data_IF_939790639335
#
_entry.id   IF_939790639335
#
_cell.length_a   1.000
_cell.length_b   1.000
_cell.length_c   1.000
_cell.angle_alpha   90.00
_cell.angle_beta   90.00
_cell.angle_gamma   90.00
#
_symmetry.space_group_name_H-M   'P 1'
#
loop_
_entity.id
_entity.type
_entity.pdbx_description
1 polymer ?
#
# COMPACT_ATOMS: atom_id res chain seq x y z
N UNK A 1 -20.29 -22.76 -35.33
CA UNK A 1 -20.09 -23.12 -33.62
C UNK A 1 -19.49 -24.03 -33.31
N UNK A 2 -18.48 -24.18 -32.66
CA UNK A 2 -18.33 -25.23 -31.57
C UNK A 2 -17.89 -25.19 -30.66
N UNK A 3 -18.33 -26.47 -30.05
CA UNK A 3 -18.03 -26.72 -27.98
C UNK A 3 -16.29 -26.58 -27.67
N UNK A 4 -15.94 -25.78 -26.72
CA UNK A 4 -14.60 -25.47 -26.27
C UNK A 4 -14.04 -26.93 -25.65
N UNK A 5 -13.48 -28.02 -25.70
CA UNK A 5 -13.35 -28.82 -25.18
C UNK A 5 -12.48 -29.05 -24.01
N UNK A 6 -12.59 -27.79 -23.32
CA UNK A 6 -11.83 -27.84 -21.80
C UNK A 6 -12.94 -28.25 -20.89
N UNK A 7 -12.37 -29.13 -19.77
CA UNK A 7 -13.51 -30.10 -19.31
C UNK A 7 -14.35 -29.40 -18.05
N UNK A 8 -13.40 -27.67 -17.95
CA UNK A 8 -14.32 -27.04 -16.93
C UNK A 8 -15.00 -25.60 -17.58
N UNK A 9 -15.06 -26.02 -19.41
CA UNK A 9 -15.82 -24.64 -20.12
C UNK A 9 -17.18 -25.04 -20.66
N UNK A 10 -16.99 -25.90 -21.93
CA UNK A 10 -17.75 -26.60 -22.47
C UNK A 10 -18.54 -25.34 -23.11
N UNK A 11 -17.80 -24.09 -23.13
CA UNK A 11 -18.54 -22.99 -24.02
C UNK A 11 -18.71 -23.11 -25.43
N UNK A 12 -19.99 -22.64 -26.15
CA UNK A 12 -19.50 -22.77 -27.34
C UNK A 12 -19.38 -21.70 -27.82
N UNK A 13 -18.24 -21.35 -29.21
CA UNK A 13 -17.39 -20.45 -29.57
C UNK A 13 -17.46 -20.73 -31.08
N UNK A 14 -17.21 -19.22 -31.60
CA UNK A 14 -16.64 -19.22 -32.93
C UNK A 14 -15.48 -18.43 -33.27
N UNK A 15 -14.17 -18.51 -32.64
CA UNK A 15 -13.36 -18.31 -32.43
C UNK A 15 -12.51 -19.15 -33.75
N UNK A 16 -10.79 -18.69 -33.82
CA UNK A 16 -10.20 -19.98 -34.84
C UNK A 16 -9.50 -20.21 -33.82
N UNK A 17 -9.27 -21.62 -33.98
CA UNK A 17 -8.05 -22.95 -33.23
C UNK A 17 -9.86 -23.59 -32.18
N UNK A 18 -9.60 -24.65 -31.19
CA UNK A 18 -10.11 -25.46 -30.71
C UNK A 18 -10.48 -25.40 -28.93
N UNK A 19 -10.02 -23.99 -28.72
CA UNK A 19 -10.32 -23.80 -27.64
C UNK A 19 -11.30 -22.00 -27.50
N UNK A 20 -12.00 -22.02 -26.66
CA UNK A 20 -12.74 -20.64 -26.92
C UNK A 20 -11.83 -19.34 -26.02
N UNK A 21 -10.54 -20.10 -25.23
CA UNK A 21 -9.54 -19.03 -24.44
C UNK A 21 -8.43 -19.92 -24.44
N UNK A 22 -7.55 -18.36 -24.19
CA UNK A 22 -5.77 -19.22 -24.22
C UNK A 22 -5.62 -19.73 -22.61
N UNK A 23 -6.67 -19.28 -21.71
CA UNK A 23 -6.87 -19.98 -20.77
C UNK A 23 -7.16 -21.38 -20.78
N UNK A 24 -8.44 -21.39 -21.44
CA UNK A 24 -9.04 -23.08 -21.27
C UNK A 24 -7.38 -23.84 -22.16
N UNK A 25 -7.22 -23.52 -23.52
CA UNK A 25 -5.81 -23.79 -24.07
C UNK A 25 -5.22 -24.72 -23.23
N UNK A 26 -4.90 -23.59 -21.99
CA UNK A 26 -3.28 -23.95 -21.32
C UNK A 26 -4.31 -25.10 -20.23
N UNK A 27 -5.32 -25.09 -20.07
CA UNK A 27 -5.91 -25.87 -18.93
C UNK A 27 -6.80 -27.02 -19.47
N UNK A 28 -5.54 -27.65 -20.40
CA UNK A 28 -5.97 -29.07 -20.89
C UNK A 28 -5.27 -30.24 -20.45
N UNK A 29 -6.17 -31.46 -20.06
CA UNK A 29 -4.88 -32.34 -19.55
C UNK A 29 -4.10 -32.81 -20.84
N UNK A 30 -2.83 -32.63 -20.58
CA UNK A 30 -1.79 -33.77 -21.07
C UNK A 30 -2.04 -35.19 -20.86
N UNK A 31 -1.61 -36.09 -21.88
CA UNK A 31 -1.60 -37.29 -21.91
C UNK A 31 -0.80 -37.54 -20.90
N UNK A 32 -0.73 -38.78 -20.29
CA UNK A 32 0.75 -38.86 -19.70
C UNK A 32 1.73 -39.20 -20.40
N UNK A 33 1.56 -39.37 -21.70
CA UNK A 33 2.34 -40.05 -22.94
C UNK A 33 2.98 -38.31 -23.10
N UNK A 34 2.08 -37.65 -23.63
CA UNK A 34 2.52 -36.30 -24.18
C UNK A 34 3.29 -35.21 -22.68
N UNK A 35 3.26 -35.91 -21.78
CA UNK A 35 4.26 -35.06 -20.80
C UNK A 35 5.51 -35.74 -20.91
N UNK A 36 5.36 -37.18 -21.30
CA UNK A 36 6.95 -38.17 -21.21
C UNK A 36 7.60 -37.53 -21.96
N UNK A 37 7.36 -37.36 -23.48
CA UNK A 37 7.81 -36.64 -24.57
C UNK A 37 8.31 -35.36 -24.36
N UNK A 38 7.50 -34.77 -23.78
CA UNK A 38 7.66 -33.37 -23.41
C UNK A 38 8.85 -32.88 -22.71
N UNK A 39 8.99 -33.99 -21.46
CA UNK A 39 10.06 -34.01 -20.55
C UNK A 39 10.77 -34.21 -21.17
N UNK A 40 11.47 -35.75 -22.23
CA UNK A 40 12.54 -35.97 -22.51
C UNK A 40 13.14 -34.89 -23.51
N UNK A 41 12.00 -34.13 -24.20
CA UNK A 41 12.37 -33.51 -25.27
C UNK A 41 13.09 -31.79 -24.84
N UNK A 42 12.68 -31.69 -23.47
CA UNK A 42 12.86 -30.69 -22.47
C UNK A 42 14.61 -31.08 -22.08
N UNK A 43 14.85 -32.31 -21.38
CA UNK A 43 16.08 -32.89 -21.54
C UNK A 43 16.89 -33.17 -22.16
N UNK A 44 16.64 -33.35 -23.45
CA UNK A 44 17.29 -33.19 -24.87
C UNK A 44 17.94 -32.15 -25.39
N UNK A 45 16.94 -30.91 -25.30
CA UNK A 45 17.61 -29.73 -24.99
C UNK A 45 18.81 -28.96 -24.60
N UNK A 46 19.91 -28.99 -25.22
CA UNK A 46 20.85 -28.18 -24.49
C UNK A 46 20.90 -26.67 -24.17
N UNK A 47 20.47 -26.42 -23.24
CA UNK A 47 20.55 -24.55 -22.33
C UNK A 47 21.46 -24.44 -21.91
N UNK A 48 22.70 -25.29 -22.04
CA UNK A 48 24.01 -24.59 -21.58
C UNK A 48 24.08 -23.34 -21.92
N UNK A 49 24.24 -22.95 -22.87
CA UNK A 49 24.58 -21.20 -23.16
C UNK A 49 23.70 -20.34 -22.44
N UNK A 50 22.50 -20.94 -22.33
CA UNK A 50 21.77 -19.59 -21.05
C UNK A 50 22.21 -19.64 -19.83
N UNK A 51 23.36 -20.26 -19.67
CA UNK A 51 24.25 -20.69 -18.03
C UNK A 51 25.38 -19.60 -18.28
N UNK A 52 25.44 -19.19 -19.24
CA UNK A 52 27.11 -18.72 -19.40
C UNK A 52 26.63 -16.91 -18.73
N UNK A 53 27.76 -16.83 -17.94
CA UNK A 53 27.68 -15.51 -17.35
C UNK A 53 27.37 -14.38 -18.32
N UNK A 54 27.66 -13.99 -19.37
CA UNK A 54 27.25 -13.00 -20.26
C UNK A 54 26.19 -12.72 -21.00
N UNK A 55 25.22 -14.22 -21.25
CA UNK A 55 23.84 -14.44 -21.33
C UNK A 55 23.07 -13.64 -20.31
N UNK A 56 23.85 -14.51 -18.77
CA UNK A 56 22.61 -13.98 -18.03
C UNK A 56 23.12 -12.58 -17.87
N UNK A 57 23.77 -11.66 -17.63
CA UNK A 57 23.96 -10.61 -17.51
C UNK A 57 23.29 -9.22 -18.31
N UNK A 58 23.23 -9.87 -19.46
CA UNK A 58 22.47 -9.29 -20.76
C UNK A 58 20.95 -9.51 -20.37
N UNK A 59 20.54 -10.61 -19.74
CA UNK A 59 19.32 -10.90 -19.82
C UNK A 59 18.93 -10.48 -18.25
N UNK A 60 19.30 -9.86 -16.91
CA UNK A 60 19.31 -9.18 -16.33
C UNK A 60 19.24 -7.77 -16.65
N UNK A 61 20.26 -7.29 -17.46
CA UNK A 61 20.38 -5.64 -17.76
C UNK A 61 19.21 -5.45 -18.97
N UNK A 62 18.42 -6.61 -19.57
CA UNK A 62 17.50 -6.42 -20.30
C UNK A 62 15.80 -6.22 -19.17
N UNK A 63 16.26 -6.91 -18.29
CA UNK A 63 15.22 -7.27 -17.19
C UNK A 63 15.08 -5.60 -17.11
N UNK A 64 16.31 -5.10 -16.10
CA UNK A 64 16.24 -3.85 -15.52
C UNK A 64 16.09 -2.59 -16.22
N UNK A 65 16.30 -2.66 -17.92
CA UNK A 65 16.19 -1.72 -18.72
C UNK A 65 14.31 -1.70 -18.90
N UNK A 66 14.07 -2.65 -19.12
CA UNK A 66 12.05 -2.98 -19.15
C UNK A 66 11.44 -2.60 -17.74
N UNK A 67 12.01 -2.50 -16.14
CA UNK A 67 11.53 -2.55 -15.47
C UNK A 67 11.50 -0.77 -15.31
N UNK A 68 12.44 -0.32 -15.80
CA UNK A 68 13.06 1.20 -15.53
C UNK A 68 12.20 1.77 -16.76
N UNK A 69 11.78 1.63 -17.70
CA UNK A 69 11.12 1.76 -18.42
C UNK A 69 9.86 2.00 -18.52
N UNK A 70 9.33 1.01 -17.86
CA UNK A 70 8.07 1.23 -16.90
C UNK A 70 7.70 1.76 -15.96
N UNK A 71 8.89 1.73 -15.01
CA UNK A 71 9.03 3.09 -14.00
C UNK A 71 8.75 4.29 -14.72
N UNK A 72 9.57 4.74 -15.70
CA UNK A 72 9.84 6.06 -16.36
C UNK A 72 8.36 6.62 -16.82
N UNK A 73 7.82 5.64 -18.02
CA UNK A 73 6.83 6.21 -19.10
C UNK A 73 5.91 5.12 -18.53
N UNK A 74 5.46 4.10 -17.84
CA UNK A 74 4.09 3.52 -17.34
C UNK A 74 3.28 4.59 -17.31
N UNK A 75 1.93 4.02 -17.08
CA UNK A 75 0.50 4.93 -16.45
C UNK A 75 0.94 4.58 -15.22
N UNK A 76 0.60 5.97 -14.23
CA UNK A 76 0.67 6.26 -13.14
C UNK A 76 -0.22 4.90 -12.30
N UNK A 77 -1.86 5.25 -12.68
CA UNK A 77 -2.55 4.16 -11.98
C UNK A 77 -2.47 2.62 -12.36
N UNK A 78 -1.54 2.63 -13.00
CA UNK A 78 -0.70 1.10 -13.06
C UNK A 78 0.06 0.43 -12.60
N UNK A 79 0.92 1.78 -11.46
CA UNK A 79 2.07 1.48 -11.07
C UNK A 79 1.72 1.07 -9.45
N UNK A 80 2.56 -0.19 -8.99
CA UNK A 80 2.66 -0.39 -7.85
C UNK A 80 2.52 0.90 -6.98
N UNK A 81 2.67 0.82 -6.13
CA UNK A 81 3.04 1.78 -4.56
C UNK A 81 4.91 2.04 -4.88
N UNK A 82 5.29 0.83 -4.58
CA UNK A 82 6.92 0.70 -4.90
C UNK A 82 7.31 1.45 -5.81
N UNK A 83 6.63 1.23 -7.47
CA UNK A 83 6.91 1.88 -8.34
C UNK A 83 6.80 3.08 -8.47
N UNK A 84 5.63 3.69 -8.06
CA UNK A 84 5.69 4.95 -7.81
C UNK A 84 6.21 5.90 -6.76
N UNK A 85 6.69 5.37 -5.84
CA UNK A 85 7.82 6.12 -4.90
C UNK A 85 8.96 6.12 -5.58
N UNK A 86 9.50 4.66 -6.14
CA UNK A 86 10.80 4.60 -7.13
C UNK A 86 10.97 5.90 -8.01
N UNK A 87 9.38 6.23 -8.77
CA UNK A 87 9.29 7.16 -9.99
C UNK A 87 9.83 8.39 -9.63
N UNK A 88 9.01 9.01 -8.14
CA UNK A 88 9.17 9.87 -7.64
C UNK A 88 10.86 10.65 -7.16
N UNK A 89 11.04 9.54 -6.84
CA UNK A 89 12.91 9.72 -6.34
C UNK A 89 13.81 9.33 -8.09
N UNK A 90 13.18 8.89 -9.18
CA UNK A 90 14.10 9.26 -10.51
C UNK A 90 13.58 10.90 -10.96
N UNK A 91 12.43 11.14 -11.07
CA UNK A 91 11.73 12.14 -11.04
C UNK A 91 12.42 13.82 -10.26
N UNK A 92 12.70 13.42 -9.34
CA UNK A 92 13.73 14.36 -8.64
C UNK A 92 14.97 13.70 -8.14
N UNK A 93 15.83 13.44 -9.26
CA UNK A 93 17.02 13.29 -9.57
C UNK A 93 17.85 13.02 -8.05
N UNK A 94 17.13 11.83 -7.35
CA UNK A 94 17.69 11.41 -6.07
C UNK A 94 18.03 12.84 -4.48
N UNK A 95 17.06 13.51 -4.76
CA UNK A 95 17.62 15.44 -4.30
C UNK A 95 16.58 15.26 -3.28
N UNK A 96 16.56 15.78 -1.97
CA UNK A 96 15.14 16.62 -1.39
C UNK A 96 14.72 17.72 -2.64
N UNK A 97 13.12 17.38 -2.13
CA UNK A 97 12.47 18.42 -3.24
C UNK A 97 12.45 19.56 -2.78
N UNK A 98 12.89 20.17 -1.13
CA UNK A 98 13.11 21.28 -0.83
C UNK A 98 14.38 22.16 -0.94
N UNK A 99 15.38 21.38 -0.37
CA UNK A 99 16.76 22.18 -0.34
C UNK A 99 18.51 21.26 -1.44
N UNK A 100 17.35 20.44 -2.81
CA UNK A 100 18.43 19.64 -2.80
C UNK A 100 19.46 19.18 -2.58
N UNK A 101 19.49 18.35 -1.09
CA UNK A 101 20.30 17.89 -0.45
C UNK A 101 20.14 16.19 -1.28
N UNK A 102 21.56 15.49 -1.45
CA UNK A 102 21.22 14.22 -2.09
C UNK A 102 21.03 13.10 -1.20
N UNK A 103 21.68 11.97 -1.43
CA UNK A 103 21.60 10.43 -1.02
C UNK A 103 22.93 10.43 0.28
N UNK A 104 23.68 11.50 -0.07
CA UNK A 104 25.07 11.72 1.06
C UNK A 104 24.98 12.70 2.11
N UNK A 105 25.15 12.29 2.92
CA UNK A 105 25.85 13.45 4.00
C UNK A 105 26.69 13.28 4.74
N UNK A 106 27.96 13.72 5.27
CA UNK A 106 28.98 13.65 5.75
C UNK A 106 29.78 12.52 5.83
N UNK A 107 30.22 12.13 4.39
CA UNK A 107 30.10 10.72 4.13
C UNK A 107 29.65 9.86 3.99
N UNK A 108 27.96 9.71 4.29
CA UNK A 108 27.43 8.63 4.75
C UNK A 108 25.99 8.53 3.74
N UNK A 109 25.87 7.11 3.40
CA UNK A 109 24.34 7.98 2.86
C UNK A 109 23.39 8.11 3.92
N UNK A 110 22.42 9.05 2.88
CA UNK A 110 21.47 9.49 3.58
C UNK A 110 19.71 9.17 2.76
N UNK A 111 19.46 8.50 3.50
CA UNK A 111 17.80 8.20 3.23
C UNK A 111 17.11 9.15 3.09
N UNK A 112 16.32 10.02 1.87
CA UNK A 112 15.50 10.34 1.88
C UNK A 112 14.19 9.98 1.75
N UNK A 113 13.30 10.40 2.71
CA UNK A 113 12.00 10.45 3.56
C UNK A 113 10.65 10.34 2.42
N UNK A 114 9.94 9.53 2.60
CA UNK A 114 8.54 9.75 1.47
C UNK A 114 7.33 10.48 2.24
N UNK A 115 7.42 12.02 1.83
CA UNK A 115 6.39 12.95 2.63
C UNK A 115 5.23 13.07 1.54
N UNK A 116 3.95 13.08 1.93
CA UNK A 116 2.28 13.39 1.52
C UNK A 116 2.32 14.75 1.74
N UNK A 117 2.14 15.37 0.87
CA UNK A 117 1.86 16.67 1.08
C UNK A 117 0.57 17.47 1.76
N UNK A 118 -0.60 16.72 2.09
CA UNK A 118 -1.68 16.75 2.08
C UNK A 118 -1.53 15.52 3.91
N UNK A 119 -0.40 15.07 3.94
CA UNK A 119 -0.73 14.19 5.27
C UNK A 119 -1.49 13.10 4.94
N UNK A 120 -1.86 13.30 3.70
CA UNK A 120 -3.07 11.69 3.92
C UNK A 120 -1.97 10.35 3.25
N UNK A 121 -2.17 9.57 4.13
CA UNK A 121 -1.15 8.26 3.58
C UNK A 121 -2.05 7.57 2.30
N UNK A 122 -3.18 7.34 2.64
CA UNK A 122 -3.93 6.86 1.17
C UNK A 122 -3.91 7.65 0.05
N UNK A 123 -3.79 8.96 -0.16
CA UNK A 123 -3.38 9.82 -1.35
C UNK A 123 -2.38 10.15 -2.07
N UNK A 124 -2.05 8.80 -3.04
CA UNK A 124 -1.23 8.23 -4.06
C UNK A 124 -1.07 8.99 -5.25
N UNK A 125 -1.60 10.27 -5.26
CA UNK A 125 -1.41 10.96 -6.18
C UNK A 125 0.26 11.21 -6.91
N UNK A 126 0.35 11.80 -7.79
CA UNK A 126 1.66 11.75 -7.90
C UNK A 126 2.07 13.60 -7.60
N UNK A 127 1.44 13.86 -7.87
CA UNK A 127 1.13 15.52 -7.32
C UNK A 127 1.54 15.51 -5.96
N UNK A 128 1.03 15.06 -4.91
CA UNK A 128 0.68 14.59 -3.52
C UNK A 128 2.04 14.06 -2.94
N UNK A 129 2.66 13.62 -3.91
CA UNK A 129 4.16 12.82 -3.11
C UNK A 129 5.49 13.49 -3.76
N UNK A 130 6.40 13.63 -2.47
CA UNK A 130 8.03 13.86 -2.81
C UNK A 130 8.83 13.29 -1.93
N UNK A 131 9.61 13.17 -2.27
CA UNK A 131 10.98 12.88 -1.05
C UNK A 131 11.32 14.20 -0.89
N UNK A 132 11.94 14.17 0.82
CA UNK A 132 12.55 15.19 1.68
C UNK A 132 13.78 14.55 2.36
N UNK A 133 14.35 15.33 2.89
CA UNK A 133 15.65 14.41 3.49
C UNK A 133 15.08 14.87 4.92
N UNK A 134 15.36 13.97 6.06
CA UNK A 134 15.14 14.17 7.40
C UNK A 134 14.72 15.72 7.94
N UNK A 135 15.73 16.25 7.67
CA UNK A 135 15.39 17.71 8.18
C UNK A 135 14.28 18.38 7.59
N UNK A 136 14.39 18.48 6.29
CA UNK A 136 13.25 19.57 6.04
C UNK A 136 12.25 18.38 5.99
N UNK A 137 11.57 17.29 6.41
CA UNK A 137 10.54 16.21 6.58
C UNK A 137 9.93 16.98 7.96
N UNK A 138 11.35 17.28 8.60
CA UNK A 138 10.78 17.20 10.13
C UNK A 138 9.88 18.64 10.61
N UNK A 139 10.35 19.47 9.37
CA UNK A 139 9.76 20.95 9.60
C UNK A 139 8.67 20.65 9.12
N UNK A 140 8.03 19.47 8.15
CA UNK A 140 6.79 19.77 7.72
C UNK A 140 5.66 19.49 8.68
N UNK A 141 4.34 20.24 8.00
CA UNK A 141 3.23 20.60 8.93
C UNK A 141 2.47 19.44 9.35
N UNK A 142 2.79 18.04 8.37
CA UNK A 142 2.39 16.89 8.76
C UNK A 142 2.93 15.55 9.36
N UNK A 143 4.34 15.93 9.12
CA UNK A 143 5.59 15.18 9.94
C UNK A 143 4.58 14.44 11.37
N UNK A 144 5.24 13.07 10.80
CA UNK A 144 4.24 12.51 12.19
C UNK A 144 3.00 12.13 12.71
N UNK A 145 2.20 12.61 11.97
CA UNK A 145 0.86 13.11 12.27
C UNK A 145 0.63 14.56 12.99
N UNK A 146 1.34 15.50 12.87
CA UNK A 146 1.17 17.06 13.76
C UNK A 146 0.13 17.38 13.35
N UNK A 147 -0.64 17.37 12.17
CA UNK A 147 -1.43 17.55 11.82
C UNK A 147 -2.67 16.70 11.41
N UNK A 148 -2.50 15.36 12.14
CA UNK A 148 -3.84 15.17 12.43
C UNK A 148 -4.52 15.46 13.47
N UNK A 149 -5.37 16.19 12.60
CA UNK A 149 -6.83 16.54 14.06
C UNK A 149 -7.17 15.16 14.48
N UNK A 150 -6.93 15.21 15.93
CA UNK A 150 -7.49 13.97 16.51
C UNK A 150 -8.72 13.32 15.67
N UNK A 151 -8.36 12.35 14.73
CA UNK A 151 -9.22 11.19 13.98
C UNK A 151 -9.36 10.60 15.82
N UNK A 152 -10.27 10.67 16.35
CA UNK A 152 -10.03 10.08 17.65
C UNK A 152 -11.32 11.28 18.94
N UNK A 153 -11.31 12.28 18.76
CA UNK A 153 -12.98 12.66 19.49
C UNK A 153 -14.01 12.31 19.04
N UNK A 154 -13.79 10.82 19.31
CA UNK A 154 -15.57 10.12 18.10
C UNK A 154 -17.23 11.08 19.08
N UNK A 155 -16.40 11.39 20.39
CA UNK A 155 -17.49 12.19 21.40
C UNK A 155 -16.75 13.81 21.78
N UNK A 156 -17.39 14.94 21.19
CA UNK A 156 -16.92 16.06 21.37
C UNK A 156 -16.93 16.30 23.17
N UNK A 157 -16.33 17.23 24.14
CA UNK A 157 -16.57 17.11 25.34
C UNK A 157 -18.30 17.84 25.54
N UNK A 158 -18.95 18.22 25.21
CA UNK A 158 -20.60 18.62 25.46
C UNK A 158 -21.24 17.53 25.11
N UNK A 159 -20.87 16.67 23.94
CA UNK A 159 -21.54 15.37 24.48
C UNK A 159 -21.24 14.35 25.76
N UNK A 160 -20.28 14.51 25.78
CA UNK A 160 -19.84 13.52 27.34
C UNK A 160 -20.03 14.29 28.31
N UNK A 161 -20.37 15.58 28.55
CA UNK A 161 -20.76 16.11 29.80
C UNK A 161 -22.49 16.24 29.97
N UNK A 162 -23.12 16.32 28.80
CA UNK A 162 -24.42 15.65 28.63
C UNK A 162 -24.60 14.40 29.35
N UNK A 163 -23.95 13.22 28.60
CA UNK A 163 -24.42 11.98 28.95
C UNK A 163 -24.29 11.68 30.41
N UNK A 164 -22.72 12.44 31.16
CA UNK A 164 -22.56 12.77 32.94
C UNK A 164 -23.87 13.08 33.25
N UNK A 165 -24.10 14.30 33.02
CA UNK A 165 -25.42 14.64 33.74
C UNK A 165 -27.14 13.73 33.33
N UNK A 166 -27.30 13.45 32.72
CA UNK A 166 -27.87 12.17 32.24
C UNK A 166 -28.15 10.85 32.93
N UNK A 167 -27.17 10.71 32.98
CA UNK A 167 -26.92 8.96 33.99
C UNK A 167 -26.16 9.43 35.47
N UNK A 168 -26.68 8.11 36.17
CA UNK A 168 -26.30 7.74 37.27
C UNK A 168 -24.41 7.33 37.79
N UNK A 169 -24.09 6.84 36.96
CA UNK A 169 -22.62 6.29 36.84
C UNK A 169 -21.64 6.81 35.32
N UNK A 170 -20.25 6.84 35.43
CA UNK A 170 -19.87 7.77 33.99
C UNK A 170 -19.73 5.67 33.62
N UNK A 171 -19.75 5.06 33.78
CA UNK A 171 -19.88 3.73 32.59
C UNK A 171 -21.19 3.67 32.20
N UNK A 172 -22.50 3.94 32.63
CA UNK A 172 -23.88 4.16 32.04
C UNK A 172 -23.67 5.38 31.09
N UNK A 173 -22.70 6.78 31.38
CA UNK A 173 -22.78 7.39 30.51
C UNK A 173 -22.22 7.64 29.11
N UNK A 174 -21.36 6.73 29.30
CA UNK A 174 -20.37 5.92 28.37
C UNK A 174 -20.94 5.18 27.24
N UNK A 175 -21.70 4.08 28.14
CA UNK A 175 -22.45 3.67 27.12
C UNK A 175 -23.83 3.93 26.46
N UNK A 176 -24.48 5.24 26.75
CA UNK A 176 -25.47 5.66 26.67
C UNK A 176 -25.12 6.32 24.81
N UNK A 177 -23.63 7.19 24.82
CA UNK A 177 -23.23 7.54 23.69
C UNK A 177 -22.47 6.38 22.61
N UNK A 178 -22.70 5.48 23.08
CA UNK A 178 -21.57 4.21 22.23
C UNK A 178 -20.37 4.21 22.48
N UNK A 179 -19.59 5.08 23.75
CA UNK A 179 -18.58 5.04 24.09
C UNK A 179 -17.99 3.77 24.89
N UNK A 180 -16.63 3.34 24.56
CA UNK A 180 -16.06 1.72 25.24
C UNK A 180 -16.04 2.19 26.61
N UNK A 181 -16.41 1.95 27.78
CA UNK A 181 -16.54 2.39 29.30
C UNK A 181 -15.06 1.10 29.66
N UNK A 182 -14.55 1.54 28.96
CA UNK A 182 -12.80 0.88 29.32
C UNK A 182 -11.27 1.40 29.46
N UNK A 183 -10.75 0.96 29.99
CA UNK A 183 -9.25 1.95 29.53
C UNK A 183 -8.99 3.43 29.75
N UNK A 184 -8.85 3.98 28.62
CA UNK A 184 -8.06 5.46 29.20
C UNK A 184 -9.18 6.65 28.73
N UNK A 185 -10.77 6.16 28.75
CA UNK A 185 -12.04 6.89 28.87
C UNK A 185 -12.07 7.10 30.19
N UNK A 186 -11.88 6.45 30.91
CA UNK A 186 -11.87 7.03 32.26
C UNK A 186 -11.53 8.49 32.84
N UNK A 187 -9.84 8.24 32.04
CA UNK A 187 -8.94 9.34 32.41
C UNK A 187 -9.61 10.10 31.97
N UNK A 188 -10.09 10.29 30.26
CA UNK A 188 -10.68 11.16 29.47
C UNK A 188 -11.31 12.31 30.26
N UNK A 189 -13.00 10.95 31.20
CA UNK A 189 -13.62 11.43 31.40
C UNK A 189 -13.18 12.68 32.75
N UNK A 190 -12.29 11.88 33.74
CA UNK A 190 -11.71 12.76 34.83
C UNK A 190 -11.35 14.07 34.74
N UNK A 191 -10.40 14.08 33.38
CA UNK A 191 -10.09 14.88 32.99
C UNK A 191 -11.18 16.50 32.51
N UNK A 192 -12.15 15.70 32.13
CA UNK A 192 -13.47 17.02 31.58
C UNK A 192 -13.99 17.17 32.41
N UNK A 193 -13.97 16.40 33.76
CA UNK A 193 -14.75 16.54 34.77
C UNK A 193 -14.03 17.98 35.81
N UNK A 194 -12.81 17.49 35.76
CA UNK A 194 -11.93 18.59 36.16
C UNK A 194 -11.39 20.14 35.29
N UNK A 195 -11.61 20.11 34.29
CA UNK A 195 -11.35 20.76 33.52
C UNK A 195 -12.66 21.94 33.25
N UNK A 196 -13.97 21.40 33.70
CA UNK A 196 -15.12 21.99 33.19
C UNK A 196 -16.41 22.52 35.05
N UNK A 197 -15.18 21.55 35.87
CA UNK A 197 -15.40 22.10 37.24
C UNK A 197 -16.68 21.20 37.58
N UNK A 198 -16.93 20.01 36.94
CA UNK A 198 -18.75 19.67 36.84
C UNK A 198 -18.60 18.72 38.66
N UNK A 199 -19.78 19.44 38.59
CA UNK A 199 -20.31 18.62 40.26
C UNK A 199 -21.37 17.35 39.82
N UNK A 200 -21.21 16.44 39.70
CA UNK A 200 -21.64 15.50 39.90
C UNK A 200 -22.43 14.28 41.03
N UNK A 201 -23.45 13.58 40.82
CA UNK A 201 -23.76 13.31 42.47
C UNK A 201 -22.90 11.94 42.85
N UNK A 202 -22.20 11.43 41.89
CA UNK A 202 -21.33 10.52 41.83
C UNK A 202 -19.96 10.36 41.24
N UNK A 203 -18.64 9.88 41.62
CA UNK A 203 -18.06 9.61 40.95
C UNK A 203 -17.74 8.78 39.91
N UNK A 204 -16.56 9.18 39.30
CA UNK A 204 -16.37 8.86 38.03
C UNK A 204 -14.60 7.93 37.89
#
# INVERSE_FOLDING_TARGET
MKICPHPKCGKLHNKSGIYCSRSCANSRNFSIESRKLKSIKSKQLDNSHLHQPDVQKKAIETKKKKRLEKIKFGNWEDLSLAHKRERVLIEQNYQCSECDLGTEWNGKPLMLELDHIDGDSSNNERENLRFLCPNCHQQTPTYKGRHRKQKGLRYTDEQIIEALHKNVSGYSAMRSIGMNPHGGNYVRIRNIIKKHNLKLSYTV
#
